data_IF_964812115600
#
_entry.id   IF_964812115600
#
_cell.length_a   1.000
_cell.length_b   1.000
_cell.length_c   1.000
_cell.angle_alpha   90.00
_cell.angle_beta   90.00
_cell.angle_gamma   90.00
#
_symmetry.space_group_name_H-M   'P 1'
#
loop_
_entity.id
_entity.type
_entity.pdbx_description
1 polymer ?
#
# COMPACT_ATOMS: atom_id res chain seq x y z
N UNK A 1 27.31 3.79 -6.16
CA UNK A 1 28.11 4.35 -7.08
C UNK A 1 26.54 4.37 -8.03
N UNK A 2 26.12 5.08 -8.03
CA UNK A 2 24.88 5.41 -9.44
C UNK A 2 25.43 5.09 -10.42
N UNK A 3 25.26 3.84 -11.64
CA UNK A 3 25.24 3.43 -12.89
C UNK A 3 24.61 3.96 -13.72
N UNK A 4 25.36 4.49 -15.31
CA UNK A 4 25.06 5.46 -16.00
C UNK A 4 23.67 4.54 -16.62
N UNK A 5 22.52 4.83 -16.60
CA UNK A 5 21.53 3.71 -17.23
C UNK A 5 21.41 4.52 -18.63
N UNK A 6 21.45 2.90 -19.58
CA UNK A 6 21.26 3.37 -21.09
C UNK A 6 20.09 2.51 -20.79
N UNK A 7 19.81 2.75 -22.40
CA UNK A 7 18.40 2.03 -23.12
C UNK A 7 18.69 0.54 -23.03
N UNK A 8 19.70 0.06 -22.96
CA UNK A 8 19.95 -1.87 -23.20
C UNK A 8 20.33 -2.22 -21.69
N UNK A 9 19.70 -1.47 -20.51
CA UNK A 9 19.60 -1.91 -19.19
C UNK A 9 18.33 -2.46 -19.03
N UNK A 10 18.21 -3.58 -18.03
CA UNK A 10 17.13 -4.30 -18.11
C UNK A 10 16.54 -3.37 -16.97
N UNK A 11 15.08 -3.33 -17.46
CA UNK A 11 14.09 -2.81 -16.90
C UNK A 11 13.62 -2.95 -14.86
N UNK A 12 14.27 -4.21 -14.53
CA UNK A 12 14.23 -4.30 -13.22
C UNK A 12 15.44 -3.45 -12.54
N UNK A 13 16.48 -3.56 -13.28
CA UNK A 13 17.59 -2.90 -12.38
C UNK A 13 17.71 -1.30 -12.55
N UNK A 14 16.44 -0.81 -14.05
CA UNK A 14 16.14 0.59 -13.74
C UNK A 14 15.38 1.17 -13.06
N UNK A 15 14.06 0.07 -12.65
CA UNK A 15 13.05 0.68 -11.57
C UNK A 15 14.25 0.30 -10.24
N UNK A 16 14.98 -0.44 -9.94
CA UNK A 16 15.39 -0.60 -8.54
C UNK A 16 16.07 0.97 -8.44
N UNK A 17 16.85 1.75 -9.36
CA UNK A 17 17.97 2.57 -8.92
C UNK A 17 16.46 3.90 -8.67
N UNK A 18 15.86 3.69 -9.76
CA UNK A 18 14.79 5.03 -9.76
C UNK A 18 13.90 4.82 -8.41
N UNK A 19 14.19 3.63 -7.76
CA UNK A 19 13.29 3.75 -6.19
C UNK A 19 14.75 4.21 -5.43
N UNK A 20 15.87 3.75 -5.51
CA UNK A 20 16.72 4.12 -4.49
C UNK A 20 17.33 6.33 -4.78
N UNK A 21 16.94 6.61 -5.84
CA UNK A 21 16.97 7.87 -6.06
C UNK A 21 15.83 8.68 -5.53
N UNK A 22 14.77 8.63 -5.94
CA UNK A 22 13.23 9.16 -5.79
C UNK A 22 12.75 9.07 -4.61
N UNK A 23 12.70 7.90 -4.01
CA UNK A 23 11.99 7.09 -3.00
C UNK A 23 12.73 7.09 -1.76
N UNK A 24 13.86 6.54 -1.76
CA UNK A 24 15.09 6.47 -0.33
C UNK A 24 14.77 7.72 0.32
N UNK A 25 14.33 7.36 1.79
CA UNK A 25 14.38 8.84 2.46
C UNK A 25 12.81 9.88 2.33
N UNK A 26 12.62 9.75 1.08
CA UNK A 26 11.31 10.45 1.01
C UNK A 26 10.02 9.98 1.52
N UNK A 27 10.07 8.73 1.91
CA UNK A 27 8.54 7.81 2.10
C UNK A 27 8.64 6.88 3.25
N UNK A 28 7.77 6.63 3.73
CA UNK A 28 7.71 5.62 5.07
C UNK A 28 8.14 4.47 4.48
N UNK A 29 9.01 3.92 5.78
CA UNK A 29 9.36 2.49 5.30
C UNK A 29 8.56 1.16 4.43
N UNK A 30 6.85 1.34 5.66
CA UNK A 30 5.93 0.69 5.11
C UNK A 30 5.12 1.08 3.65
N UNK A 31 5.41 2.31 2.67
CA UNK A 31 5.22 2.49 1.52
C UNK A 31 7.05 1.67 0.45
N UNK A 32 7.88 2.00 1.08
CA UNK A 32 9.23 1.69 0.35
C UNK A 32 8.64 0.08 0.47
N UNK A 33 8.53 -0.93 1.51
CA UNK A 33 8.33 -2.21 1.33
C UNK A 33 6.91 -2.60 0.07
N UNK A 34 6.60 -2.01 -0.85
CA UNK A 34 5.48 -1.74 -1.31
C UNK A 34 6.46 -1.64 -2.90
N UNK A 35 7.10 -0.91 -2.75
CA UNK A 35 7.94 -0.40 -3.92
C UNK A 35 9.31 -1.36 -4.31
N UNK A 36 9.65 -2.29 -3.04
CA UNK A 36 10.52 -3.24 -3.36
C UNK A 36 10.02 -4.47 -3.34
N UNK A 37 8.39 -4.66 -2.96
CA UNK A 37 7.87 -5.83 -3.42
C UNK A 37 7.81 -5.83 -4.73
N UNK A 38 7.04 -4.65 -5.74
CA UNK A 38 7.09 -4.34 -7.26
C UNK A 38 8.34 -5.30 -7.83
N UNK A 39 9.87 -4.44 -7.41
CA UNK A 39 10.73 -4.45 -8.06
C UNK A 39 11.20 -6.28 -7.94
N UNK A 40 11.20 -7.43 -7.02
CA UNK A 40 11.22 -8.16 -6.70
C UNK A 40 10.36 -9.46 -7.95
N UNK A 41 8.97 -8.37 -7.99
CA UNK A 41 7.82 -9.27 -8.98
C UNK A 41 8.42 -8.73 -10.42
N UNK A 42 9.28 -7.61 -10.84
CA UNK A 42 9.77 -7.35 -12.22
C UNK A 42 10.69 -8.09 -12.46
N UNK A 43 11.79 -8.09 -11.78
CA UNK A 43 12.53 -9.27 -11.82
C UNK A 43 12.73 -10.77 -12.02
N UNK A 44 11.35 -11.14 -11.57
CA UNK A 44 10.72 -12.30 -11.46
C UNK A 44 9.92 -12.61 -12.74
N UNK A 45 9.24 -11.61 -13.05
CA UNK A 45 8.46 -12.07 -14.38
C UNK A 45 9.21 -11.63 -15.60
N UNK A 46 10.16 -10.78 -15.74
CA UNK A 46 10.75 -10.02 -16.68
C UNK A 46 11.96 -10.07 -16.25
N UNK A 47 12.84 -10.97 -16.37
CA UNK A 47 14.39 -10.85 -15.85
C UNK A 47 15.43 -10.28 -17.24
N UNK A 48 14.76 -10.54 -18.13
CA UNK A 48 15.76 -10.26 -19.65
C UNK A 48 15.41 -9.14 -20.29
N UNK A 49 13.83 -8.59 -20.04
CA UNK A 49 13.50 -7.34 -20.58
C UNK A 49 14.12 -5.84 -20.01
N UNK A 50 14.54 -5.44 -21.37
CA UNK A 50 15.47 -4.13 -21.36
C UNK A 50 14.85 -3.24 -21.69
N UNK A 51 14.77 -1.74 -21.60
CA UNK A 51 14.36 -0.54 -21.28
C UNK A 51 14.09 -0.32 -22.85
N UNK A 52 14.58 -0.07 -23.80
CA UNK A 52 14.36 0.05 -25.47
C UNK A 52 13.63 -1.29 -26.04
N UNK A 53 13.09 -2.53 -25.22
CA UNK A 53 12.23 -3.29 -25.70
C UNK A 53 10.93 -3.22 -24.62
N UNK A 54 10.71 -2.28 -24.32
CA UNK A 54 9.26 -1.70 -23.20
C UNK A 54 8.20 -1.53 -24.09
N UNK A 55 8.01 -2.60 -25.14
CA UNK A 55 6.20 -1.75 -25.96
C UNK A 55 5.34 -1.76 -24.80
N UNK A 56 3.98 -1.56 -26.17
CA UNK A 56 3.00 -2.09 -25.06
C UNK A 56 2.43 -3.11 -24.95
N UNK A 57 2.72 -4.13 -25.89
CA UNK A 57 2.89 -5.41 -25.55
C UNK A 57 3.22 -5.96 -24.66
N UNK A 58 4.74 -5.79 -24.50
CA UNK A 58 5.62 -6.15 -23.46
C UNK A 58 5.06 -6.04 -22.02
N UNK A 59 4.61 -4.60 -22.27
CA UNK A 59 4.46 -3.83 -20.40
C UNK A 59 2.55 -4.84 -20.38
N UNK A 60 1.96 -4.99 -21.31
CA UNK A 60 0.46 -5.40 -21.67
C UNK A 60 0.54 -7.37 -21.00
N UNK A 61 1.13 -7.80 -21.67
CA UNK A 61 1.69 -9.45 -21.33
C UNK A 61 2.64 -9.21 -19.67
N UNK A 62 3.70 -8.72 -19.24
CA UNK A 62 3.72 -8.39 -17.70
C UNK A 62 2.76 -8.61 -16.93
N UNK A 63 1.36 -7.19 -17.05
CA UNK A 63 0.69 -6.93 -16.29
C UNK A 63 -0.30 -8.32 -16.46
N UNK A 64 -0.46 -9.20 -17.63
CA UNK A 64 -1.34 -10.22 -17.86
C UNK A 64 -0.39 -11.62 -16.84
N UNK A 65 0.57 -11.46 -16.73
CA UNK A 65 1.41 -12.99 -16.09
C UNK A 65 1.11 -12.06 -14.66
N UNK A 66 1.45 -11.20 -14.47
CA UNK A 66 1.36 -10.68 -13.03
C UNK A 66 -0.35 -10.66 -12.18
N UNK A 67 -1.21 -10.80 -12.99
CA UNK A 67 -2.92 -11.26 -12.87
C UNK A 67 -2.88 -12.14 -13.06
N UNK A 68 -2.27 -13.22 -13.27
CA UNK A 68 -2.91 -14.41 -12.71
C UNK A 68 -2.91 -14.92 -11.24
N UNK A 69 -1.55 -14.14 -10.64
CA UNK A 69 -1.31 -14.86 -8.60
C UNK A 69 -2.38 -14.08 -8.24
N UNK A 70 -2.72 -12.42 -9.06
CA UNK A 70 -2.86 -11.31 -8.17
C UNK A 70 -4.39 -10.89 -8.04
N UNK A 71 -5.04 -10.40 -6.86
CA UNK A 71 -6.19 -9.62 -7.24
C UNK A 71 -6.21 -8.90 -8.24
N UNK A 72 -7.48 -8.08 -8.67
CA UNK A 72 -7.65 -6.87 -9.54
C UNK A 72 -6.71 -5.93 -8.70
N UNK A 73 -7.22 -5.42 -7.69
CA UNK A 73 -7.02 -4.00 -6.53
C UNK A 73 -4.84 -4.21 -7.07
N UNK A 74 -4.76 -5.06 -6.64
CA UNK A 74 -3.00 -5.32 -6.74
C UNK A 74 -2.35 -5.30 -7.72
N UNK A 75 -3.40 -5.68 -8.69
CA UNK A 75 -2.20 -5.74 -10.26
C UNK A 75 -2.69 -3.74 -10.83
N UNK A 76 -3.72 -2.89 -10.15
CA UNK A 76 -3.78 -1.90 -10.32
C UNK A 76 -2.84 -1.25 -9.49
N UNK A 77 -2.44 -1.74 -8.16
CA UNK A 77 -1.42 -0.93 -7.42
C UNK A 77 -0.15 -0.92 -8.03
N UNK A 78 0.26 -2.48 -8.57
CA UNK A 78 1.71 -2.55 -9.55
C UNK A 78 1.57 -1.65 -10.65
N UNK A 79 0.88 -1.58 -11.22
CA UNK A 79 0.80 -0.87 -12.20
C UNK A 79 1.01 0.81 -12.07
N UNK A 80 0.33 1.34 -11.18
CA UNK A 80 0.42 2.51 -10.79
C UNK A 80 1.91 2.83 -10.40
N UNK A 81 3.11 1.75 -9.52
CA UNK A 81 3.95 2.01 -9.48
C UNK A 81 5.02 2.28 -10.46
N UNK A 82 4.79 0.86 -11.43
CA UNK A 82 5.53 1.66 -12.79
C UNK A 82 5.41 2.34 -13.41
N UNK A 83 4.19 2.94 -13.60
CA UNK A 83 3.76 3.43 -14.40
C UNK A 83 4.65 5.02 -14.16
N UNK A 84 5.03 5.44 -12.92
CA UNK A 84 5.81 6.26 -12.41
C UNK A 84 7.40 6.31 -12.48
N UNK A 85 7.70 5.08 -12.46
CA UNK A 85 9.19 5.10 -13.02
C UNK A 85 8.79 5.06 -14.46
N UNK A 86 8.39 4.19 -15.28
CA UNK A 86 8.10 4.49 -16.88
C UNK A 86 8.28 6.02 -17.73
N UNK A 87 6.96 6.35 -17.05
CA UNK A 87 7.05 7.90 -17.15
C UNK A 87 8.39 8.47 -17.37
N UNK A 88 8.98 8.56 -15.87
CA UNK A 88 10.52 9.71 -15.76
C UNK A 88 11.07 8.62 -16.90
N UNK A 89 11.73 7.46 -17.06
CA UNK A 89 12.28 6.64 -17.93
C UNK A 89 12.11 7.20 -19.72
N UNK A 90 10.91 7.83 -19.76
CA UNK A 90 10.07 8.56 -21.00
C UNK A 90 10.86 9.95 -21.22
N UNK A 91 10.55 10.38 -20.45
CA UNK A 91 11.27 11.84 -20.35
C UNK A 91 12.16 12.37 -20.59
N UNK A 92 13.19 11.12 -19.98
CA UNK A 92 14.43 11.37 -20.03
C UNK A 92 14.93 11.02 -21.09
N UNK A 93 14.20 10.21 -22.29
CA UNK A 93 14.39 10.05 -23.26
C UNK A 93 14.66 8.11 -23.59
N UNK A 94 15.04 7.67 -22.54
CA UNK A 94 15.42 6.08 -23.24
C UNK A 94 14.55 5.69 -23.08
N UNK A 95 12.87 5.77 -23.37
CA UNK A 95 11.62 4.95 -23.78
C UNK A 95 10.98 6.16 -24.51
N UNK A 96 11.38 5.68 -26.07
CA UNK A 96 10.93 6.81 -27.22
C UNK A 96 8.66 7.10 -27.28
N UNK A 97 8.10 6.06 -26.56
CA UNK A 97 7.25 6.39 -26.49
C UNK A 97 6.10 5.53 -25.16
N UNK A 98 5.42 5.84 -24.58
CA UNK A 98 4.43 5.87 -23.44
C UNK A 98 4.19 4.29 -23.56
N UNK A 99 4.32 3.21 -22.93
CA UNK A 99 3.94 1.72 -22.81
C UNK A 99 2.60 1.73 -21.95
N UNK A 100 2.26 2.28 -20.86
CA UNK A 100 1.53 2.54 -20.31
C UNK A 100 -0.22 3.30 -20.34
N UNK A 101 0.35 3.45 -21.46
CA UNK A 101 -1.06 4.28 -21.73
C UNK A 101 -2.27 3.37 -22.62
N UNK A 102 -3.53 3.30 -21.96
CA UNK A 102 -4.82 2.67 -22.08
C UNK A 102 -4.12 0.84 -21.67
N UNK A 103 -3.47 0.88 -21.01
CA UNK A 103 -3.30 -0.68 -20.14
C UNK A 103 -4.33 -1.29 -19.78
N UNK A 104 -4.57 -2.55 -20.23
CA UNK A 104 -5.75 -3.58 -19.79
C UNK A 104 -5.55 -4.09 -18.35
N UNK A 105 -6.00 -3.53 -17.05
CA UNK A 105 -5.67 -4.37 -15.91
C UNK A 105 -6.97 -5.33 -15.92
N UNK A 106 -6.44 -6.62 -15.59
CA UNK A 106 -6.83 -7.82 -15.35
C UNK A 106 -6.35 -8.02 -13.75
N UNK A 107 -6.95 -9.43 -13.54
CA UNK A 107 -6.97 -9.88 -12.25
C UNK A 107 -8.24 -10.68 -11.64
N UNK A 108 -7.76 -11.37 -10.42
CA UNK A 108 -8.78 -11.92 -10.00
C UNK A 108 -9.58 -11.66 -9.64
N UNK A 109 -11.00 -12.07 -9.21
CA UNK A 109 -12.01 -11.67 -8.29
C UNK A 109 -11.74 -10.98 -7.08
N UNK A 110 -11.27 -9.62 -6.41
CA UNK A 110 -11.46 -10.09 -4.47
C UNK A 110 -12.12 -11.16 -4.12
N UNK A 111 -11.26 -11.61 -2.74
CA UNK A 111 -11.51 -12.63 -2.17
C UNK A 111 -12.48 -11.28 -0.84
N UNK A 112 -13.68 -12.71 -0.27
CA UNK A 112 -14.68 -11.94 0.53
C UNK A 112 -13.85 -11.66 1.96
N UNK A 113 -13.22 -10.41 2.14
CA UNK A 113 -12.25 -9.98 3.32
C UNK A 113 -13.37 -10.24 4.97
N UNK A 114 -12.66 -11.05 5.55
CA UNK A 114 -13.38 -10.60 6.83
C UNK A 114 -13.44 -9.50 6.95
N UNK A 115 -14.51 -8.74 7.82
CA UNK A 115 -14.65 -7.37 8.61
C UNK A 115 -13.87 -7.30 9.86
N UNK A 116 -12.98 -6.48 9.20
CA UNK A 116 -12.19 -5.92 10.96
C UNK A 116 -12.23 -5.01 11.94
N UNK A 117 -13.93 -4.75 11.99
CA UNK A 117 -14.46 -3.90 12.82
C UNK A 117 -15.13 -4.85 13.89
N UNK A 118 -15.12 -4.10 15.20
CA UNK A 118 -15.60 -5.04 16.22
C UNK A 118 -16.82 -4.42 16.28
N UNK A 119 -17.68 -5.05 16.57
CA UNK A 119 -19.02 -4.88 16.95
C UNK A 119 -19.03 -4.33 18.44
N UNK A 120 -19.91 -3.65 18.50
CA UNK A 120 -20.32 -3.13 20.05
C UNK A 120 -20.69 -4.35 21.29
N UNK A 121 -20.74 -5.10 20.96
CA UNK A 121 -20.73 -6.06 21.46
C UNK A 121 -19.38 -7.08 22.19
N UNK A 122 -18.48 -7.26 21.11
CA UNK A 122 -17.20 -7.46 20.66
C UNK A 122 -16.69 -6.43 21.89
N UNK A 123 -16.80 -5.45 21.57
CA UNK A 123 -15.87 -4.39 21.98
C UNK A 123 -16.09 -4.66 23.53
N UNK A 124 -17.82 -4.53 23.96
CA UNK A 124 -17.82 -4.89 25.58
C UNK A 124 -17.04 -6.34 26.21
N UNK A 125 -17.01 -7.00 25.81
CA UNK A 125 -16.67 -8.53 26.12
C UNK A 125 -15.25 -8.25 26.06
N UNK A 126 -14.87 -7.29 25.05
CA UNK A 126 -13.16 -7.42 24.53
C UNK A 126 -12.40 -6.69 26.51
N UNK A 127 -13.68 -5.60 26.85
CA UNK A 127 -13.02 -4.74 27.89
C UNK A 127 -13.03 -5.62 28.83
N UNK A 128 -14.33 -6.27 29.36
CA UNK A 128 -14.95 -7.01 30.19
C UNK A 128 -13.38 -7.97 30.52
N UNK A 129 -12.54 -8.84 29.51
CA UNK A 129 -12.16 -9.46 30.01
C UNK A 129 -10.28 -9.24 29.90
N UNK A 130 -10.34 -8.06 29.90
CA UNK A 130 -9.39 -7.77 30.39
C UNK A 130 -9.31 -6.94 31.91
N UNK A 131 -9.42 -6.74 32.89
CA UNK A 131 -9.46 -6.50 33.93
C UNK A 131 -8.32 -5.48 34.06
N UNK A 132 -8.49 -4.46 34.20
CA UNK A 132 -7.46 -3.47 34.26
C UNK A 132 -7.06 -3.93 36.63
N UNK A 133 -5.86 -3.49 36.02
CA UNK A 133 -5.41 -3.30 37.91
C UNK A 133 -6.34 -2.14 37.64
N UNK A 134 -6.88 -2.21 39.34
CA UNK A 134 -7.29 -0.93 39.30
C UNK A 134 -6.41 -0.23 40.25
N UNK A 135 -5.96 0.80 39.98
CA UNK A 135 -5.38 1.96 40.56
C UNK A 135 -6.43 2.60 41.56
N UNK A 136 -5.82 1.88 42.52
CA UNK A 136 -6.55 2.73 43.91
C UNK A 136 -6.47 4.43 43.78
N UNK A 137 -7.56 5.02 43.10
CA UNK A 137 -6.87 6.42 43.62
C UNK A 137 -7.60 7.07 44.86
N UNK A 138 -6.95 6.94 45.56
CA UNK A 138 -7.28 7.37 47.34
C UNK A 138 -8.81 8.56 47.21
N UNK A 139 -10.05 7.75 47.29
CA UNK A 139 -11.32 8.53 47.72
C UNK A 139 -11.33 9.95 48.72
N UNK A 140 -10.74 10.93 48.64
CA UNK A 140 -11.27 12.17 48.98
C UNK A 140 -13.04 11.96 49.50
N UNK A 141 -13.26 11.91 50.53
CA UNK A 141 -14.42 11.88 50.90
C UNK A 141 -15.39 13.63 50.34
N UNK A 142 -16.09 13.17 49.59
CA UNK A 142 -17.27 14.13 49.02
C UNK A 142 -18.28 14.02 49.80
N UNK A 143 -18.30 15.01 50.39
CA UNK A 143 -19.45 15.51 51.75
C UNK A 143 -20.87 15.26 50.84
N UNK A 144 -21.73 14.61 50.74
CA UNK A 144 -23.22 14.72 50.17
C UNK A 144 -23.83 15.82 50.85
N UNK A 145 -24.04 16.99 50.06
CA UNK A 145 -24.97 18.28 50.27
C UNK A 145 -26.26 17.95 49.90
N UNK A 146 -27.26 17.34 50.58
CA UNK A 146 -29.06 17.25 50.36
C UNK A 146 -29.07 18.32 49.84
N UNK A 147 -29.92 17.74 48.81
CA UNK A 147 -30.85 19.43 48.08
C UNK A 147 -32.41 18.74 48.69
N UNK A 148 -32.69 20.17 48.72
CA UNK A 148 -34.25 19.69 49.77
C UNK A 148 -35.42 19.95 48.59
N UNK A 149 -36.25 18.63 48.92
CA UNK A 149 -36.99 18.47 48.22
C UNK A 149 -38.45 19.98 48.27
N UNK A 150 -38.65 20.22 47.70
CA UNK A 150 -39.66 21.00 47.43
C UNK A 150 -41.15 20.46 47.64
N UNK A 151 -42.17 20.77 49.03
CA UNK A 151 -43.37 20.40 49.10
C UNK A 151 -44.42 21.10 47.74
N UNK A 152 -45.01 20.55 46.85
CA UNK A 152 -46.40 21.05 46.92
C UNK A 152 -47.54 20.52 47.08
N UNK A 153 -48.12 21.43 48.09
CA UNK A 153 -49.41 21.17 48.19
C UNK A 153 -50.59 21.49 47.01
N UNK A 154 -51.26 20.85 46.96
CA UNK A 154 -52.89 20.99 46.66
C UNK A 154 -54.09 20.62 48.02
#
# INVERSE_FOLDING_TARGET
MLKDMNSETPFYEYYRQWVDVYKKGAIREATMSKYLMTQKWVEKLAPELKLCELSRTAYQQLLNDYAKEHERQTTLDFHHQLKRAIIDAVDEGMIGRDPTRKAIIKGKTPRTKKIKYLNQFELHTLIAHRPYPSVRHGTTKARAVSCPQKTNRL
#
